data_IF_822170914862
#
_entry.id   IF_822170914862
#
_cell.length_a   1.000
_cell.length_b   1.000
_cell.length_c   1.000
_cell.angle_alpha   90.00
_cell.angle_beta   90.00
_cell.angle_gamma   90.00
#
_symmetry.space_group_name_H-M   'P 1'
#
loop_
_entity.id
_entity.type
_entity.pdbx_description
1 polymer ?
#
# COMPACT_ATOMS: atom_id res chain seq x y z
N UNK A 1 3.70 -3.48 -5.65
CA UNK A 1 3.59 -2.22 -6.06
C UNK A 1 3.84 -1.32 -4.74
N UNK A 2 4.19 -0.05 -4.66
CA UNK A 2 4.52 0.76 -3.77
C UNK A 2 4.13 2.57 -4.52
N UNK A 3 3.76 3.03 -3.24
CA UNK A 3 3.27 4.78 -3.53
C UNK A 3 4.85 5.60 -3.57
N UNK A 4 5.80 4.88 -3.44
CA UNK A 4 7.40 6.01 -3.63
C UNK A 4 8.18 4.99 -4.83
N UNK A 5 7.88 6.44 -5.63
CA UNK A 5 8.70 6.28 -6.85
C UNK A 5 9.94 5.71 -6.49
N UNK A 6 10.52 6.03 -5.79
CA UNK A 6 11.83 5.87 -5.75
C UNK A 6 12.27 4.30 -5.04
N UNK A 7 11.65 3.60 -4.61
CA UNK A 7 11.41 2.61 -3.81
C UNK A 7 11.14 1.82 -5.15
N UNK A 8 10.21 1.98 -6.17
CA UNK A 8 9.86 0.82 -7.55
C UNK A 8 11.26 1.27 -8.46
N UNK A 9 11.48 2.19 -8.68
CA UNK A 9 13.40 2.38 -9.25
C UNK A 9 14.14 1.91 -8.46
N UNK A 10 14.11 1.85 -7.39
CA UNK A 10 14.99 0.44 -6.73
C UNK A 10 15.31 -0.54 -7.27
N UNK A 11 13.74 -1.42 -6.97
CA UNK A 11 13.09 -2.34 -7.39
C UNK A 11 13.40 -2.85 -9.14
N UNK A 12 13.02 -1.65 -9.54
CA UNK A 12 13.40 -2.15 -10.99
C UNK A 12 14.92 -2.10 -11.50
N UNK A 13 15.61 -1.45 -11.02
CA UNK A 13 16.92 -1.27 -11.25
C UNK A 13 17.66 -3.00 -10.69
N UNK A 14 17.21 -3.50 -9.70
CA UNK A 14 18.02 -4.44 -8.99
C UNK A 14 17.51 -5.61 -8.90
N UNK A 15 15.79 -6.02 -9.30
CA UNK A 15 15.44 -6.95 -9.17
C UNK A 15 15.14 -7.28 -10.60
N UNK A 16 15.09 -6.70 -11.47
CA UNK A 16 14.59 -7.28 -12.94
C UNK A 16 14.48 -9.22 -12.95
N UNK A 17 13.17 -8.87 -13.25
CA UNK A 17 12.83 -10.64 -14.08
C UNK A 17 12.01 -10.88 -14.70
N UNK A 18 11.80 -11.26 -15.72
CA UNK A 18 10.69 -12.00 -16.64
C UNK A 18 9.28 -12.58 -15.84
N UNK A 19 9.40 -12.88 -15.14
CA UNK A 19 8.02 -13.08 -13.87
C UNK A 19 7.65 -11.93 -13.03
N UNK A 20 8.82 -11.07 -12.79
CA UNK A 20 8.17 -9.69 -11.96
C UNK A 20 7.93 -8.66 -12.53
N UNK A 21 6.98 -7.72 -12.26
CA UNK A 21 6.89 -6.19 -12.61
C UNK A 21 6.69 -5.22 -11.55
N UNK A 22 7.43 -4.19 -11.74
CA UNK A 22 7.16 -3.35 -9.94
C UNK A 22 6.13 -2.09 -10.90
N UNK A 23 5.23 -1.75 -10.34
CA UNK A 23 4.29 -0.55 -10.30
C UNK A 23 4.25 0.55 -9.21
N UNK A 24 4.22 1.59 -9.48
CA UNK A 24 3.91 2.62 -8.58
C UNK A 24 2.87 2.69 -8.24
N UNK A 25 2.13 2.45 -7.21
CA UNK A 25 0.57 2.83 -7.35
C UNK A 25 0.23 3.14 -5.71
N UNK A 26 -0.34 4.26 -5.60
CA UNK A 26 -1.09 4.35 -4.48
C UNK A 26 -2.49 3.39 -4.00
N UNK A 27 -2.36 2.38 -2.71
CA UNK A 27 -3.30 1.40 -2.80
C UNK A 27 -4.53 2.27 -1.94
N UNK A 28 -4.63 3.63 -1.49
CA UNK A 28 -5.59 4.12 -1.25
C UNK A 28 -6.25 5.61 -2.59
N UNK A 29 -5.46 4.91 -3.88
CA UNK A 29 -6.47 6.04 -5.17
C UNK A 29 -7.72 5.99 -5.52
N UNK A 30 -7.99 7.14 -5.40
CA UNK A 30 -9.84 7.57 -5.53
C UNK A 30 -10.25 6.27 -6.53
N UNK A 31 -9.80 6.09 -7.78
CA UNK A 31 -9.89 5.26 -8.72
C UNK A 31 -8.74 4.71 -9.50
N UNK A 32 -8.97 3.03 -9.53
CA UNK A 32 -8.25 2.26 -9.64
C UNK A 32 -7.79 2.51 -11.33
N UNK A 33 -7.05 1.94 -12.00
CA UNK A 33 -6.47 1.73 -13.22
C UNK A 33 -7.29 0.74 -13.58
N UNK A 34 -8.57 0.74 -14.83
CA UNK A 34 -9.35 -0.08 -15.30
C UNK A 34 -8.43 -1.28 -15.60
N UNK A 35 -7.50 -0.99 -16.02
CA UNK A 35 -7.01 -2.50 -16.81
C UNK A 35 -6.25 -3.28 -15.88
N UNK A 36 -6.71 -2.98 -14.11
CA UNK A 36 -5.63 -3.78 -12.70
C UNK A 36 -7.11 -4.61 -12.46
N UNK A 37 -8.29 -4.17 -12.36
CA UNK A 37 -9.55 -4.65 -11.59
C UNK A 37 -9.96 -5.91 -12.55
N UNK A 38 -9.92 -6.94 -11.45
CA UNK A 38 -10.71 -8.32 -11.30
C UNK A 38 -9.05 -9.13 -11.97
N UNK A 39 -7.88 -8.53 -12.00
CA UNK A 39 -6.60 -9.42 -12.53
C UNK A 39 -5.98 -10.30 -11.80
N UNK A 40 -5.76 -10.18 -10.66
CA UNK A 40 -5.00 -10.79 -9.89
C UNK A 40 -5.97 -11.89 -9.06
N UNK A 41 -5.63 -13.14 -8.84
CA UNK A 41 -5.89 -14.34 -8.15
C UNK A 41 -5.60 -14.11 -6.87
N UNK A 42 -4.48 -13.48 -6.13
CA UNK A 42 -3.98 -13.41 -5.18
C UNK A 42 -3.18 -12.25 -5.19
N UNK A 43 -3.36 -11.32 -3.67
CA UNK A 43 -2.97 -10.31 -2.97
C UNK A 43 -2.19 -10.41 -1.39
N UNK A 44 -1.08 -10.19 -2.00
CA UNK A 44 -0.04 -10.01 -0.11
C UNK A 44 0.49 -8.65 -0.24
N UNK A 45 -0.03 -8.21 1.27
CA UNK A 45 0.51 -6.95 2.20
C UNK A 45 1.35 -7.72 3.18
N UNK A 46 2.02 -6.99 3.61
CA UNK A 46 3.55 -7.54 4.53
C UNK A 46 3.79 -6.04 5.51
N UNK A 47 3.24 -5.80 6.69
CA UNK A 47 3.40 -4.78 7.35
C UNK A 47 3.45 -3.34 6.57
N UNK A 48 2.27 -2.97 5.72
CA UNK A 48 2.06 -1.90 4.80
C UNK A 48 1.16 -1.23 5.30
N UNK A 49 -0.20 -2.45 5.26
CA UNK A 49 -1.75 -1.59 5.56
C UNK A 49 -1.95 -0.47 6.72
N UNK A 50 -1.22 -1.03 8.18
CA UNK A 50 -1.12 -0.05 8.81
C UNK A 50 -0.50 1.16 8.30
N UNK A 51 -0.12 1.85 7.97
CA UNK A 51 0.09 3.23 7.35
C UNK A 51 -0.73 3.67 6.72
N UNK A 52 -2.19 3.23 6.22
CA UNK A 52 -2.90 3.61 4.93
C UNK A 52 -4.03 4.42 5.89
N UNK A 53 -4.31 5.71 6.01
CA UNK A 53 -5.07 6.47 7.10
C UNK A 53 -6.59 5.94 6.83
N UNK A 54 -7.02 5.62 5.19
CA UNK A 54 -8.08 4.87 4.73
C UNK A 54 -8.05 3.44 4.73
N UNK A 55 -8.02 2.64 5.59
CA UNK A 55 -8.34 1.04 5.40
C UNK A 55 -9.19 0.63 4.65
N UNK A 56 -10.51 1.20 4.79
CA UNK A 56 -11.37 0.60 3.89
C UNK A 56 -11.31 0.93 2.21
N UNK A 57 -10.87 1.76 2.14
CA UNK A 57 -10.37 2.38 1.04
C UNK A 57 -8.98 1.40 0.36
N UNK A 58 -8.32 1.07 1.11
CA UNK A 58 -6.84 0.29 1.07
C UNK A 58 -7.31 -1.26 0.96
N UNK A 59 -8.78 -1.57 1.46
CA UNK A 59 -9.06 -2.81 1.38
C UNK A 59 -9.73 -3.14 0.54
N UNK A 60 -11.15 -2.07 0.24
CA UNK A 60 -11.74 -2.08 -0.54
C UNK A 60 -11.05 -1.99 -2.28
N UNK A 61 -9.76 -1.08 -2.57
CA UNK A 61 -9.11 -1.60 -3.77
C UNK A 61 -8.74 -2.44 -3.85
N UNK A 62 -7.87 -3.31 -2.81
CA UNK A 62 -7.13 -4.56 -2.70
C UNK A 62 -8.64 -5.36 -3.40
N UNK A 63 -9.26 -5.76 -2.86
CA UNK A 63 -10.73 -6.57 -3.57
C UNK A 63 -11.39 -6.54 -4.82
N UNK A 64 -11.42 -4.97 -5.07
CA UNK A 64 -11.89 -4.57 -6.67
C UNK A 64 -10.29 -4.94 -7.49
N UNK A 65 -9.40 -5.30 -6.93
CA UNK A 65 -7.95 -5.66 -8.28
C UNK A 65 -8.13 -7.19 -8.11
N UNK A 66 -8.85 -7.91 -7.20
CA UNK A 66 -8.57 -9.68 -7.21
C UNK A 66 -10.07 -9.91 -8.08
N UNK A 67 -10.15 -11.04 -8.86
CA UNK A 67 -10.20 -11.75 -9.71
C UNK A 67 -11.80 -12.43 -9.18
N UNK A 68 -12.50 -12.61 -9.89
CA UNK A 68 -13.67 -13.60 -9.06
C UNK A 68 -13.15 -14.79 -8.28
N UNK A 69 -13.48 -14.76 -6.72
CA UNK A 69 -12.50 -16.31 -6.19
C UNK A 69 -11.09 -16.02 -5.66
N UNK A 70 -10.37 -14.87 -5.77
CA UNK A 70 -9.27 -14.10 -5.76
C UNK A 70 -9.04 -14.26 -3.91
N UNK A 71 -8.00 -13.52 -3.66
CA UNK A 71 -7.57 -14.18 -1.88
C UNK A 71 -6.67 -13.29 -1.60
N UNK A 72 -6.73 -12.64 -0.41
CA UNK A 72 -5.51 -11.58 -0.01
C UNK A 72 -5.03 -12.30 1.14
N UNK A 73 -3.84 -11.95 1.44
CA UNK A 73 -3.19 -13.09 2.95
C UNK A 73 -2.67 -11.46 2.94
N UNK A 74 -2.80 -10.74 4.07
CA UNK A 74 -2.11 -9.34 5.15
C UNK A 74 -1.63 -9.66 6.22
N UNK A 75 -0.77 -9.09 6.85
CA UNK A 75 -0.34 -8.83 7.39
C UNK A 75 -0.18 -7.82 7.99
N UNK A 76 -0.37 -7.05 9.41
CA UNK A 76 -0.19 -5.55 9.36
C UNK A 76 -0.38 -5.70 10.79
N UNK A 77 0.59 -4.72 11.66
CA UNK A 77 -0.03 -4.36 13.00
C UNK A 77 -1.66 -3.44 13.12
N UNK A 78 -2.47 -4.33 13.95
CA UNK A 78 -3.93 -3.54 14.77
C UNK A 78 -3.82 -2.29 15.31
N UNK A 79 -2.58 -2.85 16.35
CA UNK A 79 -2.16 -1.72 17.46
C UNK A 79 -1.39 -1.83 18.07
N UNK A 80 -0.54 -0.42 18.46
CA UNK A 80 0.79 0.00 19.10
C UNK A 80 0.81 1.11 19.43
N UNK A 81 1.21 1.34 20.29
CA UNK A 81 1.35 2.61 20.72
C UNK A 81 2.23 3.70 20.10
N UNK A 82 3.01 3.07 19.17
CA UNK A 82 3.19 4.15 18.17
C UNK A 82 2.48 4.67 17.07
N UNK A 83 1.36 4.13 16.86
CA UNK A 83 0.24 5.22 16.35
C UNK A 83 -0.19 6.41 17.22
N UNK A 84 -0.02 6.02 18.50
CA UNK A 84 -0.41 7.32 19.13
C UNK A 84 0.67 8.55 19.23
N UNK A 85 1.71 7.88 19.03
CA UNK A 85 3.56 9.04 19.35
C UNK A 85 3.15 9.95 17.80
N UNK A 86 2.59 8.52 16.84
CA UNK A 86 2.64 9.58 15.70
C UNK A 86 1.61 10.64 14.96
N UNK A 87 0.78 10.17 15.50
CA UNK A 87 -0.49 11.31 15.91
C UNK A 87 -0.62 12.52 16.65
N UNK A 88 0.46 12.62 17.53
CA UNK A 88 1.11 13.67 18.22
C UNK A 88 2.35 14.18 17.59
N UNK A 89 3.18 13.26 16.71
CA UNK A 89 4.13 14.29 15.96
C UNK A 89 3.62 14.96 14.71
N UNK A 90 2.09 14.69 14.22
CA UNK A 90 1.58 14.99 12.80
C UNK A 90 0.89 16.35 13.60
N UNK A 91 0.57 16.30 14.85
CA UNK A 91 0.30 17.69 15.21
C UNK A 91 1.27 18.44 16.11
N UNK A 92 2.16 18.25 16.07
CA UNK A 92 3.45 19.36 16.28
C UNK A 92 4.20 20.16 15.31
N UNK A 93 4.04 21.11 15.42
CA UNK A 93 5.04 22.08 14.36
C UNK A 93 6.34 21.58 14.05
N UNK A 94 7.02 21.21 14.70
CA UNK A 94 8.47 20.89 14.59
C UNK A 94 8.45 19.58 13.43
N UNK A 95 7.57 19.23 13.78
CA UNK A 95 7.77 17.39 13.00
C UNK A 95 6.69 17.31 11.73
N UNK A 96 5.58 18.14 12.28
CA UNK A 96 4.51 17.90 11.10
C UNK A 96 4.50 18.11 9.76
N UNK A 97 5.62 18.69 9.38
CA UNK A 97 6.14 18.84 8.10
C UNK A 97 7.25 17.63 6.93
N UNK A 98 6.99 16.54 8.58
CA UNK A 98 8.01 15.49 7.85
C UNK A 98 7.11 14.13 8.22
N UNK A 99 5.63 14.47 8.48
CA UNK A 99 4.81 13.14 8.75
C UNK A 99 3.93 12.97 7.70
N UNK A 100 3.97 12.58 6.47
CA UNK A 100 3.20 11.91 5.35
C UNK A 100 1.74 12.05 5.72
#
# INVERSE_FOLDING_TARGET
TDVSSSMIEYAKKHHKNEKLSFMQLDIMIPELPKNLIGQFNSAFSFYCLHWCRDLDRALGNIYKLLSPGGKALTVFISHHDIFSVYEKHMKDPRYSSYTQ
#
